data_IF_486790143938
#
_entry.id   IF_486790143938
#
_cell.length_a   1.000
_cell.length_b   1.000
_cell.length_c   1.000
_cell.angle_alpha   90.00
_cell.angle_beta   90.00
_cell.angle_gamma   90.00
#
_symmetry.space_group_name_H-M   'P 1'
#
loop_
_entity.id
_entity.type
_entity.pdbx_description
1 polymer ?
#
# COMPACT_ATOMS: atom_id res chain seq x y z
N UNK A 1 26.69 -2.38 -17.08
CA UNK A 1 25.89 -3.92 -16.89
C UNK A 1 25.59 -4.38 -15.93
N UNK A 2 24.59 -5.09 -16.41
CA UNK A 2 24.29 -5.72 -14.98
C UNK A 2 23.28 -5.00 -13.72
N UNK A 3 22.75 -4.73 -13.81
CA UNK A 3 21.52 -4.37 -13.12
C UNK A 3 20.79 -5.81 -12.70
N UNK A 4 21.23 -6.91 -11.43
CA UNK A 4 20.92 -7.56 -10.82
C UNK A 4 20.12 -7.19 -9.86
N UNK A 5 18.12 -6.80 -10.76
CA UNK A 5 17.17 -6.20 -9.74
C UNK A 5 16.83 -7.76 -9.10
N UNK A 6 16.94 -8.62 -8.17
CA UNK A 6 16.90 -9.43 -7.39
C UNK A 6 15.10 -9.68 -7.77
N UNK A 7 14.57 -10.81 -8.24
CA UNK A 7 13.42 -11.11 -8.19
C UNK A 7 12.60 -11.07 -7.14
N UNK A 8 13.10 -10.79 -5.92
CA UNK A 8 13.29 -10.47 -4.51
C UNK A 8 12.24 -9.10 -4.15
N UNK A 9 12.59 -8.27 -5.37
CA UNK A 9 12.13 -7.07 -6.02
C UNK A 9 10.73 -6.84 -5.45
N UNK A 10 9.63 -7.72 -6.23
CA UNK A 10 8.80 -7.50 -6.74
C UNK A 10 7.96 -7.11 -5.30
N UNK A 11 7.72 -8.11 -4.55
CA UNK A 11 6.91 -8.34 -3.26
C UNK A 11 7.80 -8.00 -2.03
N UNK A 12 8.64 -6.42 -2.05
CA UNK A 12 9.46 -5.94 -0.87
C UNK A 12 8.70 -5.58 0.15
N UNK A 13 7.53 -5.31 0.15
CA UNK A 13 7.26 -4.18 0.99
C UNK A 13 6.04 -5.20 1.88
N UNK A 14 6.61 -5.36 3.11
CA UNK A 14 6.39 -5.69 4.64
C UNK A 14 4.72 -4.67 4.48
N UNK A 15 3.65 -4.85 5.39
CA UNK A 15 2.50 -3.79 5.52
C UNK A 15 3.15 -2.33 6.10
N UNK A 16 4.18 -2.26 7.14
CA UNK A 16 4.63 -0.97 7.55
C UNK A 16 5.76 -0.67 6.60
N UNK A 17 6.36 -1.38 5.77
CA UNK A 17 7.16 -0.42 4.77
C UNK A 17 5.97 0.13 3.59
N UNK A 18 4.76 0.05 3.11
CA UNK A 18 3.65 0.31 2.58
C UNK A 18 2.99 1.47 2.46
N UNK A 19 3.25 1.71 4.52
CA UNK A 19 2.67 2.89 5.19
C UNK A 19 3.88 4.04 5.05
N UNK A 20 5.29 3.69 5.22
CA UNK A 20 6.26 4.54 4.86
C UNK A 20 6.58 5.20 3.33
N UNK A 21 6.29 3.93 2.18
CA UNK A 21 6.61 4.38 1.09
C UNK A 21 5.46 4.94 0.59
N UNK A 22 4.00 4.65 1.17
CA UNK A 22 3.44 6.26 0.41
C UNK A 22 3.41 6.96 0.88
N UNK A 23 3.91 7.24 2.29
CA UNK A 23 3.68 8.72 3.08
C UNK A 23 5.07 9.13 2.52
N UNK A 24 5.93 8.69 2.27
CA UNK A 24 7.46 9.37 2.21
C UNK A 24 7.13 10.11 0.18
N UNK A 25 6.26 9.35 0.05
CA UNK A 25 5.83 9.63 -1.90
C UNK A 25 4.82 11.12 -1.45
N UNK A 26 3.58 10.84 -0.94
CA UNK A 26 2.86 11.66 -0.59
C UNK A 26 3.65 13.41 -0.01
N UNK A 27 4.22 13.18 0.75
CA UNK A 27 4.98 14.24 1.25
C UNK A 27 6.43 14.84 0.04
N UNK A 28 6.56 13.68 -0.57
CA UNK A 28 7.37 14.53 -2.04
C UNK A 28 6.79 14.73 -3.01
N UNK A 29 5.10 14.60 -3.29
CA UNK A 29 4.36 15.06 -4.08
C UNK A 29 4.07 16.43 -3.43
N UNK A 30 3.84 16.85 -2.39
CA UNK A 30 2.84 17.75 -1.19
C UNK A 30 1.36 17.27 -1.12
N UNK A 31 1.25 16.26 -1.51
CA UNK A 31 -0.57 15.72 -1.35
C UNK A 31 -1.31 16.13 -0.06
N UNK A 32 -1.85 16.52 0.01
CA UNK A 32 -2.42 17.13 1.36
C UNK A 32 -3.66 15.94 1.96
N UNK A 33 -3.51 15.04 2.75
CA UNK A 33 -4.40 14.24 2.68
C UNK A 33 -5.25 13.89 3.41
N UNK A 34 -6.69 13.91 3.29
CA UNK A 34 -7.89 14.64 3.59
C UNK A 34 -7.92 13.98 5.34
N UNK A 35 -7.23 13.09 6.08
CA UNK A 35 -7.14 12.56 7.16
C UNK A 35 -5.75 13.63 7.75
N UNK A 36 -6.71 14.06 9.48
CA UNK A 36 -5.48 14.66 9.61
C UNK A 36 -4.40 13.77 10.70
N UNK A 37 -4.54 12.50 11.04
CA UNK A 37 -3.14 11.97 11.16
C UNK A 37 -2.40 11.31 9.96
N UNK A 38 -3.25 11.95 8.61
CA UNK A 38 -2.15 11.06 7.45
C UNK A 38 -2.17 9.62 7.17
N UNK A 39 -1.51 9.33 6.31
CA UNK A 39 -1.73 7.89 6.00
C UNK A 39 -1.19 6.65 6.57
N UNK A 40 -1.89 5.91 7.40
CA UNK A 40 -1.49 5.51 8.51
C UNK A 40 -2.12 3.69 8.53
N UNK A 41 -1.64 2.80 9.29
CA UNK A 41 -1.97 1.20 9.33
C UNK A 41 -3.43 1.08 9.52
N UNK A 42 -4.31 2.27 10.19
CA UNK A 42 -5.88 2.04 9.75
C UNK A 42 -6.19 2.52 8.94
N UNK A 43 -5.44 3.38 7.79
CA UNK A 43 -5.97 4.23 6.11
C UNK A 43 -5.56 2.65 5.59
N UNK A 44 -4.60 2.10 5.51
CA UNK A 44 -3.98 0.85 4.74
C UNK A 44 -5.02 -0.19 5.18
N UNK A 45 -5.19 -0.67 6.28
CA UNK A 45 -6.38 -1.46 6.33
C UNK A 45 -7.69 -1.35 6.09
N UNK A 46 -8.41 -0.29 6.23
CA UNK A 46 -9.33 -0.20 4.92
C UNK A 46 -9.51 -0.26 3.52
N UNK A 47 -7.91 0.43 3.06
CA UNK A 47 -8.07 0.07 1.06
C UNK A 47 -7.90 -1.14 1.50
N UNK A 48 -7.14 -2.33 2.04
CA UNK A 48 -6.96 -3.93 1.68
C UNK A 48 -8.17 -4.44 2.07
N UNK A 49 -9.54 -4.30 2.77
CA UNK A 49 -10.63 -4.83 2.73
C UNK A 49 -11.34 -3.89 1.69
N UNK A 50 -11.80 -2.58 1.37
CA UNK A 50 -12.13 -2.13 0.34
C UNK A 50 -11.95 -2.65 -0.87
N UNK A 51 -10.49 -2.76 -1.35
CA UNK A 51 -10.20 -3.60 -2.48
C UNK A 51 -10.42 -4.50 -2.35
N UNK A 52 -10.51 -5.37 -1.48
CA UNK A 52 -10.16 -6.72 -1.48
C UNK A 52 -9.03 -7.42 -1.87
N UNK A 53 -7.76 -6.29 -1.24
CA UNK A 53 -6.24 -6.34 -1.85
C UNK A 53 -6.04 -7.74 -1.79
N UNK A 54 -6.35 -8.43 -0.75
CA UNK A 54 -5.49 -9.77 -0.29
C UNK A 54 -5.87 -10.96 -0.77
N UNK A 55 -7.30 -10.57 -2.19
CA UNK A 55 -7.27 -11.92 -2.61
C UNK A 55 -6.63 -11.69 -4.41
N UNK A 56 -6.28 -10.70 -4.39
CA UNK A 56 -5.28 -10.22 -5.56
C UNK A 56 -4.18 -10.62 -5.74
N UNK A 57 -3.45 -11.41 -6.32
CA UNK A 57 -1.66 -11.84 -6.41
C UNK A 57 -1.26 -11.10 -6.82
N UNK A 58 -1.58 -9.92 -7.42
CA UNK A 58 -0.74 -9.39 -8.06
C UNK A 58 -0.32 -7.88 -6.93
N UNK A 59 -1.34 -7.59 -6.09
CA UNK A 59 -1.04 -6.74 -4.94
C UNK A 59 -0.35 -7.14 -3.91
N UNK A 60 -1.16 -8.81 -3.44
CA UNK A 60 -0.74 -8.92 -2.07
C UNK A 60 -0.29 -10.72 -2.38
N UNK A 61 0.71 -10.87 -1.32
CA UNK A 61 0.87 -12.24 -1.45
C UNK A 61 0.86 -12.82 -0.13
N UNK A 62 0.58 -13.76 -0.01
CA UNK A 62 0.32 -14.57 1.62
C UNK A 62 1.76 -15.94 1.62
N UNK A 63 2.16 -16.03 2.47
CA UNK A 63 2.85 -16.68 2.68
C UNK A 63 3.04 -17.40 4.01
N UNK A 64 2.89 -18.59 4.12
CA UNK A 64 3.12 -19.34 5.80
C UNK A 64 4.74 -19.35 5.90
N UNK A 65 4.80 -18.92 7.22
CA UNK A 65 6.29 -18.98 8.35
C UNK A 65 5.97 -19.96 9.32
N UNK A 66 6.00 -21.43 9.42
CA UNK A 66 5.29 -22.90 10.31
C UNK A 66 4.11 -22.19 10.32
N UNK A 67 3.42 -21.83 11.88
CA UNK A 67 1.77 -22.08 11.83
C UNK A 67 1.46 -20.15 11.79
N UNK A 68 2.31 -19.12 11.30
CA UNK A 68 1.53 -18.15 10.95
C UNK A 68 1.88 -17.40 9.50
N UNK A 69 0.67 -16.66 9.25
CA UNK A 69 0.65 -16.33 7.83
C UNK A 69 0.95 -14.80 7.70
N UNK A 70 1.82 -14.59 7.02
CA UNK A 70 2.55 -13.20 6.87
C UNK A 70 1.80 -12.85 5.28
N UNK A 71 1.62 -11.33 4.89
CA UNK A 71 1.27 -10.79 4.12
C UNK A 71 2.45 -10.15 3.56
N UNK A 72 2.90 -9.81 2.27
CA UNK A 72 3.55 -9.32 1.47
C UNK A 72 3.35 -8.44 0.53
N UNK A 73 3.37 -7.10 0.02
CA UNK A 73 2.74 -6.50 -1.03
C UNK A 73 3.73 -6.41 -2.01
N UNK A 74 3.38 -6.30 -2.81
CA UNK A 74 4.06 -5.66 -4.37
C UNK A 74 3.86 -4.03 -4.50
N UNK A 75 4.77 -3.57 -5.19
CA UNK A 75 5.55 -2.11 -5.77
C UNK A 75 3.84 -1.75 -6.15
N UNK A 76 3.52 -2.54 -7.44
CA UNK A 76 2.29 -2.04 -8.24
C UNK A 76 0.98 -1.96 -7.21
N UNK A 77 1.23 -2.14 -5.60
CA UNK A 77 0.02 -1.78 -4.88
C UNK A 77 0.38 -0.41 -3.93
N UNK A 78 1.56 -0.14 -4.25
CA UNK A 78 1.96 0.97 -3.57
C UNK A 78 1.50 2.33 -4.74
N UNK A 79 2.00 1.93 -6.01
CA UNK A 79 1.83 2.51 -6.62
C UNK A 79 0.04 2.73 -6.51
N UNK A 80 -0.67 2.10 -6.88
CA UNK A 80 -2.21 1.74 -7.03
C UNK A 80 -2.59 2.72 -5.76
N UNK A 81 -2.08 2.52 -4.36
CA UNK A 81 -3.02 3.65 -3.56
C UNK A 81 -2.11 5.23 -3.55
N UNK A 82 -1.28 5.59 -4.09
CA UNK A 82 -1.27 6.64 -4.36
C UNK A 82 -1.91 6.85 -5.75
N UNK A 83 -2.07 6.52 -6.90
CA UNK A 83 -2.91 6.69 -7.78
C UNK A 83 -4.10 7.42 -7.24
N UNK A 84 -4.65 6.68 -6.73
CA UNK A 84 -6.23 6.75 -5.69
C UNK A 84 -6.14 7.72 -5.29
N UNK A 85 -5.33 8.18 -4.69
CA UNK A 85 -5.29 9.07 -3.23
C UNK A 85 -5.46 10.13 -4.18
N UNK A 86 -4.27 10.23 -5.88
CA UNK A 86 -3.82 11.30 -6.43
C UNK A 86 -5.73 11.86 -7.31
N UNK A 87 -6.10 10.71 -7.56
CA UNK A 87 -7.69 10.58 -8.28
C UNK A 87 -8.48 11.80 -7.17
N UNK A 88 -8.34 11.55 -6.22
CA UNK A 88 -9.17 12.26 -4.93
C UNK A 88 -8.61 12.73 -4.00
N UNK A 89 -7.81 13.27 -3.59
CA UNK A 89 -6.92 13.16 -2.58
C UNK A 89 -7.95 14.06 -0.89
N UNK A 90 -8.51 14.62 -1.61
CA UNK A 90 -9.56 15.34 -0.56
C UNK A 90 -11.23 14.60 0.37
N UNK A 91 -11.07 13.72 -0.57
CA UNK A 91 -12.50 13.04 -0.08
C UNK A 91 -12.19 10.95 -0.36
N UNK A 92 -10.64 10.78 -0.34
CA UNK A 92 -10.76 9.08 -0.56
C UNK A 92 -10.79 8.60 0.97
N UNK A 93 -10.21 8.94 2.12
CA UNK A 93 -10.52 8.65 3.69
C UNK A 93 -11.90 8.57 3.73
N UNK A 94 -13.08 9.41 3.20
CA UNK A 94 -14.52 9.09 2.94
C UNK A 94 -15.04 7.96 2.67
N UNK A 95 -14.26 7.86 1.23
CA UNK A 95 -14.87 7.00 0.08
C UNK A 95 -14.79 5.63 0.84
N UNK A 96 -13.35 5.55 1.91
CA UNK A 96 -13.04 4.07 1.89
C UNK A 96 -14.14 3.65 3.40
N UNK A 97 -15.27 4.73 3.56
CA UNK A 97 -16.25 4.21 4.85
C UNK A 97 -17.46 4.36 4.32
N UNK A 98 -17.79 4.41 3.31
CA UNK A 98 -19.20 4.56 2.02
C UNK A 98 -19.63 2.85 2.27
#
# INVERSE_FOLDING_TARGET
MKELKDPADTHKYSYTNVITAVRTRLNKLNIKFDYSSGFNSHVLGLIIEFYGIKQDEKYAYAHQVGKATFFTYSQQFVDFILNEIKKNPQTFYQSLRT
#
